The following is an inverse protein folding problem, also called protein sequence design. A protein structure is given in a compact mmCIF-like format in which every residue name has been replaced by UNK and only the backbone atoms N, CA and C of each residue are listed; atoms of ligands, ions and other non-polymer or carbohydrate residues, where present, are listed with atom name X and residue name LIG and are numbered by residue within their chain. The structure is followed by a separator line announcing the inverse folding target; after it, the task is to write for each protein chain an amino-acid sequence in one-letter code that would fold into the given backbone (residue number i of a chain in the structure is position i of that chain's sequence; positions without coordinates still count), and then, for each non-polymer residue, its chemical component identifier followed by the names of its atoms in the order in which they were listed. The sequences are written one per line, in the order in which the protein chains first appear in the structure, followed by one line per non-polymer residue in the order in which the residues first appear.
data_IF_700881320250
#
_entry.id   IF_700881320250
#
_cell.length_a   1.000
_cell.length_b   1.000
_cell.length_c   1.000
_cell.angle_alpha   90.00
_cell.angle_beta   90.00
_cell.angle_gamma   90.00
#
_symmetry.space_group_name_H-M   'P 1'
#
loop_
_entity.id
_entity.type
_entity.pdbx_description
1 polymer ?
#
# COMPACT_ATOMS: atom_id res chain seq x y z
N UNK A 1 -0.85 -11.17 55.19
CA UNK A 1 -0.50 -11.61 53.98
C UNK A 1 -0.42 -10.48 53.43
N UNK A 2 0.86 -9.28 52.70
CA UNK A 2 0.80 -8.01 52.00
C UNK A 2 0.78 -8.27 50.42
N UNK A 3 -0.41 -7.74 49.66
CA UNK A 3 -1.37 -7.81 48.26
C UNK A 3 0.70 -6.88 47.97
N UNK A 4 1.36 -7.68 47.42
CA UNK A 4 2.52 -6.73 46.50
C UNK A 4 2.07 -7.09 44.84
N UNK A 5 1.06 -7.25 44.46
CA UNK A 5 0.86 -7.51 42.95
C UNK A 5 0.22 -6.38 42.61
N UNK A 6 0.11 -5.29 42.98
CA UNK A 6 -0.66 -4.52 42.27
C UNK A 6 -0.33 -2.90 41.94
N UNK A 7 1.30 -3.41 42.36
CA UNK A 7 2.25 -2.01 41.80
C UNK A 7 2.82 -2.20 40.27
N UNK A 8 3.12 -3.95 40.22
CA UNK A 8 3.84 -4.65 38.98
C UNK A 8 3.09 -3.55 37.59
N UNK A 9 1.59 -4.32 37.57
CA UNK A 9 0.80 -3.99 36.60
C UNK A 9 1.16 -2.35 36.21
N UNK A 10 0.64 -1.36 36.93
CA UNK A 10 0.70 -0.14 36.52
C UNK A 10 2.12 0.68 35.61
N UNK A 11 3.23 -0.55 36.47
CA UNK A 11 4.64 0.24 35.46
C UNK A 11 4.99 0.06 34.14
N UNK A 12 4.05 -1.08 34.00
CA UNK A 12 4.27 -1.85 32.39
C UNK A 12 3.68 -1.21 31.56
N UNK A 13 2.48 -1.02 32.06
CA UNK A 13 1.36 -0.04 30.81
C UNK A 13 1.55 1.12 30.67
N UNK A 14 2.76 1.84 31.38
CA UNK A 14 3.60 3.61 31.15
C UNK A 14 4.33 2.96 30.20
N UNK A 15 5.15 1.97 30.11
CA UNK A 15 5.84 1.71 29.13
C UNK A 15 5.60 1.58 28.29
N UNK A 16 4.63 0.31 28.26
CA UNK A 16 3.90 0.18 26.72
C UNK A 16 3.63 1.78 25.99
N UNK A 17 3.16 2.58 26.73
CA UNK A 17 2.38 3.73 26.07
C UNK A 17 3.63 4.39 25.77
N UNK A 18 3.93 4.62 26.49
CA UNK A 18 5.73 5.50 25.81
C UNK A 18 6.21 5.09 24.60
N UNK A 19 6.86 3.48 24.80
CA UNK A 19 7.08 3.39 23.10
C UNK A 19 5.94 3.08 22.23
N UNK A 20 4.63 3.25 22.25
CA UNK A 20 3.81 3.03 21.66
C UNK A 20 3.83 4.62 21.21
N UNK A 21 4.31 5.59 21.96
CA UNK A 21 3.75 7.59 21.11
C UNK A 21 5.17 7.55 20.21
N UNK A 22 6.30 6.75 20.92
CA UNK A 22 7.37 7.47 20.12
C UNK A 22 7.67 6.46 19.05
N UNK A 23 7.65 5.33 18.83
CA UNK A 23 7.00 4.80 17.64
C UNK A 23 6.29 4.84 16.50
N UNK A 24 5.07 5.94 16.95
CA UNK A 24 3.97 6.51 16.45
C UNK A 24 4.72 7.99 16.17
N UNK A 25 5.33 8.42 16.11
CA UNK A 25 5.63 9.89 15.97
C UNK A 25 7.06 9.30 15.22
N UNK A 26 7.51 8.08 15.22
CA UNK A 26 9.03 7.46 14.59
C UNK A 26 8.43 7.28 13.28
N UNK A 27 6.73 6.66 13.00
CA UNK A 27 6.49 6.40 11.84
C UNK A 27 6.13 7.58 11.15
N UNK A 28 5.28 8.73 11.85
CA UNK A 28 5.11 9.85 11.86
C UNK A 28 6.06 10.74 10.25
N UNK A 29 7.51 10.51 11.32
CA UNK A 29 8.42 11.57 10.93
C UNK A 29 8.97 10.53 9.76
N UNK A 30 9.09 9.36 9.54
CA UNK A 30 9.63 8.44 8.13
C UNK A 30 8.59 8.54 7.23
N UNK A 31 7.25 8.85 7.81
CA UNK A 31 6.59 8.60 6.41
C UNK A 31 6.15 10.18 5.63
N UNK A 32 6.58 11.12 6.40
CA UNK A 32 6.85 12.91 6.05
C UNK A 32 5.44 13.07 6.47
N UNK A 33 4.43 12.88 7.64
CA UNK A 33 3.30 12.91 8.50
C UNK A 33 2.28 12.16 7.26
N UNK A 34 2.64 11.43 6.26
CA UNK A 34 1.46 10.58 5.47
C UNK A 34 0.44 9.79 6.07
N UNK A 35 1.22 9.11 7.54
CA UNK A 35 0.65 8.48 8.19
C UNK A 35 -0.59 8.88 8.84
N UNK A 36 0.10 10.07 8.96
CA UNK A 36 -1.11 10.72 9.70
C UNK A 36 -2.72 11.14 9.47
N UNK A 37 -2.24 11.47 7.71
CA UNK A 37 -3.61 11.46 6.94
C UNK A 37 -3.88 10.14 6.51
N UNK A 38 -3.42 8.88 6.33
CA UNK A 38 -4.10 7.67 6.40
C UNK A 38 -4.07 7.01 7.59
N UNK A 39 -4.20 7.57 8.55
CA UNK A 39 -5.01 7.45 10.12
C UNK A 39 -6.14 7.57 9.84
N UNK A 40 -6.68 8.98 9.47
CA UNK A 40 -7.79 9.17 9.60
C UNK A 40 -8.93 8.30 8.47
N UNK A 41 -8.29 8.38 7.57
CA UNK A 41 -8.78 7.47 6.48
C UNK A 41 -9.07 6.04 6.70
N UNK A 42 -8.05 5.45 7.37
CA UNK A 42 -8.22 3.75 7.96
C UNK A 42 -9.13 4.01 9.17
N UNK A 43 -9.60 4.84 10.02
CA UNK A 43 -10.51 5.09 11.00
C UNK A 43 -11.61 5.74 10.48
N UNK A 44 -12.36 6.36 9.37
CA UNK A 44 -13.14 6.20 8.40
C UNK A 44 -13.69 5.01 7.84
N UNK A 45 -12.91 4.09 7.51
CA UNK A 45 -12.93 2.75 7.55
C UNK A 45 -13.49 2.00 8.18
N UNK A 46 -13.33 2.42 9.55
CA UNK A 46 -13.59 1.17 10.84
C UNK A 46 -15.40 1.50 10.54
N UNK A 47 -15.43 2.67 10.42
CA UNK A 47 -16.99 2.80 10.47
C UNK A 47 -17.92 1.79 9.27
N UNK A 48 -17.75 0.94 8.72
CA UNK A 48 -17.86 0.16 7.79
C UNK A 48 -17.38 -1.77 8.03
N UNK A 49 -17.57 -1.62 9.60
CA UNK A 49 -17.18 -2.82 10.29
C UNK A 49 -18.44 -3.63 10.45
N UNK A 50 -18.81 -4.63 9.80
CA UNK A 50 -20.18 -5.51 9.90
C UNK A 50 -20.35 -5.84 11.46
N UNK A 51 -19.30 -6.09 12.36
CA UNK A 51 -19.31 -6.18 13.81
C UNK A 51 -19.91 -5.93 14.43
N UNK A 52 -20.01 -3.97 14.23
CA UNK A 52 -20.30 -2.90 14.72
C UNK A 52 -22.45 -3.22 14.39
N UNK A 53 -22.87 -4.09 15.22
CA UNK A 53 -24.44 -4.31 15.30
C UNK A 53 -25.02 -3.05 15.99
N UNK A 54 -24.45 -1.67 15.06
CA UNK A 54 -25.44 -0.44 14.79
C UNK A 54 -27.14 -1.01 14.27
N UNK A 55 -28.02 -0.88 14.74
CA UNK A 55 -29.58 -1.32 14.17
C UNK A 55 -30.07 -0.62 13.01
N UNK A 56 -29.16 0.51 12.62
CA UNK A 56 -29.59 1.36 11.47
C UNK A 56 -28.42 1.41 10.61
N UNK A 57 -27.59 1.00 10.49
CA UNK A 57 -25.97 0.75 9.44
C UNK A 57 -25.49 -0.59 9.94
N UNK A 58 -26.07 -1.79 8.86
CA UNK A 58 -25.16 -2.96 8.54
C UNK A 58 -24.28 -2.81 7.61
N UNK A 59 -22.83 -2.82 8.05
CA UNK A 59 -22.14 -2.57 6.76
C UNK A 59 -21.87 -3.83 5.60
N UNK A 60 -21.93 -3.13 4.80
CA UNK A 60 -22.39 -3.82 3.43
C UNK A 60 -23.62 -4.36 3.09
N UNK A 61 -24.77 -4.24 3.87
CA UNK A 61 -26.19 -4.46 3.53
C UNK A 61 -26.61 -3.35 2.58
N UNK A 62 -26.05 -1.88 2.34
CA UNK A 62 -26.39 -1.53 0.93
C UNK A 62 -25.39 -2.62 -0.22
N UNK A 63 -26.70 -3.06 -0.62
CA UNK A 63 -26.00 -4.07 -2.19
C UNK A 63 -25.80 -2.61 -2.60
N UNK A 64 -24.71 -2.57 -2.57
CA UNK A 64 -24.39 -1.27 -3.93
C UNK A 64 -25.03 -1.80 -5.27
N UNK A 65 -26.41 -1.33 -5.83
CA UNK A 65 -26.57 -1.61 -7.38
C UNK A 65 -26.29 -0.71 -7.46
N UNK A 66 -24.92 -0.48 -8.47
CA UNK A 66 -23.88 0.26 -9.11
C UNK A 66 -24.51 0.95 -9.91
N UNK A 67 -26.02 0.77 -10.25
CA UNK A 67 -27.01 1.46 -11.54
C UNK A 67 -27.61 2.80 -10.78
N UNK A 68 -28.06 1.66 -9.40
CA UNK A 68 -28.83 3.15 -9.04
C UNK A 68 -28.76 4.49 -8.28
N UNK A 69 -27.18 4.51 -8.02
CA UNK A 69 -26.33 5.59 -7.11
C UNK A 69 -25.37 6.41 -8.45
N UNK A 70 -25.21 6.21 -9.26
CA UNK A 70 -24.48 6.79 -10.38
C UNK A 70 -23.16 6.62 -9.51
N UNK A 71 -22.80 5.76 -9.22
CA UNK A 71 -21.63 5.46 -7.89
C UNK A 71 -20.61 5.07 -9.35
N UNK A 72 -19.93 6.17 -9.91
CA UNK A 72 -18.72 5.74 -10.89
C UNK A 72 -17.68 4.91 -9.79
N UNK A 73 -17.22 3.99 -9.98
CA UNK A 73 -16.10 2.67 -9.26
C UNK A 73 -16.65 2.42 -7.96
N UNK A 74 -16.68 1.09 -7.72
CA UNK A 74 -16.62 0.72 -6.42
C UNK A 74 -15.22 1.14 -5.59
N UNK A 75 -15.33 1.10 -4.37
CA UNK A 75 -14.68 2.08 -3.36
C UNK A 75 -12.83 1.09 -3.71
N UNK A 76 -12.68 -0.22 -3.92
CA UNK A 76 -11.91 -1.25 -4.56
C UNK A 76 -11.52 -0.48 -5.65
N UNK A 77 -12.10 0.02 -6.21
CA UNK A 77 -11.78 0.28 -7.65
C UNK A 77 -10.73 1.49 -7.64
N UNK A 78 -11.24 2.38 -6.49
CA UNK A 78 -10.75 4.03 -6.47
C UNK A 78 -9.46 3.45 -5.54
N UNK A 79 -9.40 2.58 -5.08
CA UNK A 79 -8.14 2.21 -4.14
C UNK A 79 -7.09 1.85 -5.22
N UNK A 80 -7.68 0.86 -6.18
CA UNK A 80 -6.58 0.23 -7.26
C UNK A 80 -5.75 1.54 -8.17
N UNK A 81 -6.93 2.30 -8.03
CA UNK A 81 -6.52 3.28 -9.28
C UNK A 81 -5.57 4.28 -8.26
N UNK A 82 -5.54 4.69 -6.66
CA UNK A 82 -4.55 5.12 -6.27
C UNK A 82 -3.19 4.03 -6.37
N UNK A 83 -3.09 3.11 -6.21
CA UNK A 83 -2.05 2.68 -6.07
C UNK A 83 -1.44 2.59 -7.66
N UNK A 84 -2.28 2.13 -8.93
CA UNK A 84 -1.68 2.38 -10.18
C UNK A 84 -0.90 3.52 -10.25
N UNK A 85 -1.77 4.87 -9.53
CA UNK A 85 -0.84 6.23 -9.67
C UNK A 85 0.21 6.19 -8.78
N UNK A 86 0.60 5.33 -7.93
CA UNK A 86 1.94 5.60 -7.37
C UNK A 86 2.85 4.45 -8.63
N UNK A 87 2.19 3.70 -8.50
CA UNK A 87 3.22 2.62 -9.40
C UNK A 87 3.88 3.61 -10.67
N UNK A 88 3.15 4.05 -11.52
CA UNK A 88 4.04 5.01 -12.39
C UNK A 88 4.97 5.50 -12.26
N UNK A 89 4.93 6.64 -11.39
CA UNK A 89 6.02 7.64 -10.81
C UNK A 89 7.16 6.71 -10.26
N UNK A 90 6.63 5.60 -9.51
CA UNK A 90 8.34 5.06 -8.73
C UNK A 90 8.30 4.05 -10.19
N UNK A 91 7.90 3.39 -11.23
CA UNK A 91 8.64 2.66 -12.46
C UNK A 91 8.95 4.12 -13.23
N UNK A 92 9.21 5.68 -13.53
CA UNK A 92 9.22 6.62 -14.10
C UNK A 92 10.76 6.58 -13.41
N UNK A 93 10.64 6.49 -12.23
CA UNK A 93 12.30 7.19 -11.26
C UNK A 93 13.00 5.86 -11.34
N UNK A 94 12.25 4.38 -11.21
CA UNK A 94 13.62 3.66 -11.65
C UNK A 94 14.39 3.57 -13.18
N UNK A 95 13.34 3.72 -13.86
CA UNK A 95 14.41 4.16 -15.41
C UNK A 95 14.86 5.25 -15.38
N UNK A 96 14.41 6.46 -15.21
CA UNK A 96 15.42 7.64 -15.12
C UNK A 96 16.48 7.58 -14.41
N UNK A 97 16.35 6.84 -12.95
CA UNK A 97 17.31 6.95 -12.22
C UNK A 97 18.35 5.78 -12.88
N UNK A 98 17.91 4.88 -13.31
CA UNK A 98 18.62 3.82 -14.16
C UNK A 98 19.66 4.03 -14.96
N UNK A 99 18.84 4.89 -16.32
CA UNK A 99 19.28 5.55 -17.23
C UNK A 99 20.33 6.31 -17.10
N UNK A 100 20.28 7.38 -16.22
CA UNK A 100 21.45 8.42 -15.25
C UNK A 100 22.43 8.02 -15.11
N UNK A 101 22.35 6.67 -14.12
CA UNK A 101 23.44 5.91 -14.14
C UNK A 101 24.50 5.08 -15.24
N UNK A 102 23.37 4.50 -15.96
CA UNK A 102 24.14 3.90 -17.48
C UNK A 102 25.00 5.07 -18.06
N UNK A 103 24.40 6.24 -18.17
CA UNK A 103 25.34 6.82 -19.10
C UNK A 103 26.37 7.42 -19.19
N UNK A 104 27.81 7.08 -19.71
CA UNK A 104 28.62 7.61 -19.19
C UNK A 104 28.87 9.57 -19.37
N UNK A 105 29.66 9.95 -18.58
CA UNK A 105 29.06 11.37 -18.62
C UNK A 105 29.59 12.12 -20.34
N UNK A 106 29.32 12.93 -20.56
CA UNK A 106 29.14 13.33 -22.13
C UNK A 106 30.33 14.21 -22.22
N UNK A 107 31.13 15.32 -21.02
CA UNK A 107 31.95 16.05 -20.93
C UNK A 107 33.46 15.13 -20.83
N UNK A 108 33.35 13.97 -20.91
CA UNK A 108 34.94 13.56 -20.60
C UNK A 108 35.49 13.10 -19.15
N UNK A 109 34.91 13.94 -18.49
CA UNK A 109 35.42 14.52 -17.07
C UNK A 109 34.37 12.79 -16.06
N UNK A 110 34.99 12.42 -14.95
CA UNK A 110 34.25 11.26 -14.43
C UNK A 110 32.83 12.49 -13.66
N UNK A 111 31.40 11.55 -13.39
CA UNK A 111 30.53 12.11 -13.21
C UNK A 111 30.73 12.69 -11.51
N UNK A 112 29.93 13.86 -11.21
CA UNK A 112 30.28 14.34 -9.59
C UNK A 112 29.88 13.19 -8.71
N UNK A 113 30.29 12.68 -7.80
CA UNK A 113 30.16 11.63 -7.00
C UNK A 113 28.35 11.64 -5.90
N UNK A 114 28.26 13.17 -5.67
CA UNK A 114 26.85 12.99 -5.41
C UNK A 114 25.86 13.03 -6.34
N UNK A 115 26.00 13.14 -7.25
CA UNK A 115 24.89 13.10 -8.19
C UNK A 115 24.86 11.45 -8.31
N UNK A 116 25.50 11.10 -8.67
CA UNK A 116 26.23 9.37 -8.75
C UNK A 116 25.23 8.59 -7.45
N UNK A 117 25.30 9.41 -6.37
CA UNK A 117 24.71 8.86 -5.05
C UNK A 117 23.67 9.36 -5.11
N UNK A 118 22.75 10.03 -5.13
CA UNK A 118 21.47 10.18 -5.46
C UNK A 118 20.87 9.88 -6.52
N UNK A 119 21.55 9.56 -7.46
CA UNK A 119 20.44 8.72 -8.64
C UNK A 119 20.45 7.35 -8.32
N UNK A 120 21.53 6.36 -7.55
CA UNK A 120 21.91 5.16 -6.93
C UNK A 120 20.62 5.29 -5.64
N UNK A 121 20.72 6.28 -4.70
CA UNK A 121 19.73 6.42 -3.92
C UNK A 121 18.63 6.54 -4.13
N UNK A 122 18.22 7.32 -5.56
CA UNK A 122 16.67 7.40 -5.98
C UNK A 122 15.88 6.08 -6.27
N UNK A 123 17.44 4.95 -7.59
CA UNK A 123 16.67 3.61 -7.52
C UNK A 123 16.66 3.17 -6.87
N UNK A 124 17.38 3.03 -6.05
CA UNK A 124 17.43 1.61 -4.33
C UNK A 124 16.32 2.15 -3.98
N UNK A 125 15.87 2.83 -3.09
CA UNK A 125 14.73 3.70 -2.47
C UNK A 125 13.20 3.09 -3.88
N UNK A 126 13.18 3.91 -5.41
CA UNK A 126 12.26 3.40 -5.51
C UNK A 126 11.43 1.98 -6.03
N UNK A 127 13.09 0.80 -6.75
CA UNK A 127 12.75 -0.48 -6.45
C UNK A 127 11.89 -1.07 -5.06
N UNK A 128 12.21 -0.94 -4.17
CA UNK A 128 11.93 -1.05 -2.72
C UNK A 128 10.27 -0.44 -2.84
N UNK A 129 9.97 0.95 -3.41
CA UNK A 129 9.20 0.90 -3.50
C UNK A 129 7.77 0.04 -4.30
N UNK A 130 8.34 0.01 -5.40
CA UNK A 130 7.91 -1.09 -6.67
C UNK A 130 7.55 -2.64 -5.34
N UNK A 131 8.37 -3.03 -4.84
CA UNK A 131 8.02 -4.43 -3.85
C UNK A 131 7.32 -4.28 -3.35
N UNK A 132 7.24 -3.29 -2.42
CA UNK A 132 6.22 -3.12 -1.71
C UNK A 132 4.53 -2.56 -2.08
N UNK A 133 4.84 -2.10 -2.90
CA UNK A 133 2.86 -1.95 -3.60
C UNK A 133 2.74 -3.28 -4.28
N UNK A 134 4.06 -4.30 -5.03
CA UNK A 134 3.33 -5.38 -5.50
C UNK A 134 2.68 -6.16 -4.36
N UNK A 135 3.89 -6.71 -3.65
CA UNK A 135 3.49 -7.21 -2.50
C UNK A 135 2.21 -6.89 -1.75
N UNK A 136 1.54 -5.33 -1.28
CA UNK A 136 0.82 -5.49 -0.70
C UNK A 136 -0.79 -5.46 -1.54
N UNK A 137 -0.13 -5.20 -2.97
CA UNK A 137 -1.59 -5.13 -3.80
C UNK A 137 -2.00 -6.81 -3.87
N UNK A 138 -0.98 -7.81 -4.47
CA UNK A 138 -1.03 -9.29 -3.86
C UNK A 138 -1.55 -9.63 -2.94
N UNK A 139 -1.34 -9.15 -1.78
CA UNK A 139 -1.79 -9.49 -0.62
C UNK A 139 -3.09 -9.11 -0.39
N UNK A 140 -3.42 -7.67 -0.78
CA UNK A 140 -4.48 -7.37 -0.77
C UNK A 140 -5.66 -8.21 -1.99
N UNK A 141 -5.47 -8.65 -2.99
CA UNK A 141 -6.10 -9.42 -4.01
C UNK A 141 -6.60 -10.62 -3.16
N UNK A 142 -5.77 -11.38 -2.60
CA UNK A 142 -6.02 -12.88 -2.26
C UNK A 142 -6.21 -12.84 -0.60
N UNK A 143 -6.99 -11.48 -0.30
CA UNK A 143 -7.76 -10.94 1.48
C UNK A 143 -8.77 -10.84 0.78
N UNK A 144 -9.86 -11.65 1.36
CA UNK A 144 -11.30 -11.27 1.57
C UNK A 144 -11.58 -9.97 2.30
N UNK A 145 -12.49 -9.23 1.50
CA UNK A 145 -13.39 -7.79 1.99
C UNK A 145 -13.11 -7.76 3.80
N UNK A 146 -13.62 -8.92 4.22
CA UNK A 146 -14.03 -8.91 6.10
C UNK A 146 -12.40 -8.89 6.40
N UNK A 147 -11.56 -9.76 5.98
CA UNK A 147 -9.75 -9.92 6.66
C UNK A 147 -9.55 -8.27 6.07
N UNK A 148 -9.75 -7.68 5.20
CA UNK A 148 -8.99 -6.26 4.74
C UNK A 148 -9.37 -5.53 5.56
N UNK A 149 -10.97 -5.74 5.77
CA UNK A 149 -11.43 -4.75 7.11
C UNK A 149 -11.15 -5.05 8.49
N UNK A 150 -10.99 -6.05 8.82
CA UNK A 150 -10.52 -6.18 10.05
C UNK A 150 -9.06 -5.91 10.36
N UNK A 151 -8.24 -6.20 9.38
CA UNK A 151 -7.10 -5.71 9.70
C UNK A 151 -6.86 -4.04 9.12
N UNK A 152 -7.65 -3.42 8.92
CA UNK A 152 -7.82 -1.96 8.75
C UNK A 152 -8.62 -1.48 9.72
N UNK A 153 -9.48 -2.43 10.63
CA UNK A 153 -10.09 -1.54 11.64
C UNK A 153 -9.52 -2.28 13.01
N UNK A 154 -8.20 -2.86 12.94
CA UNK A 154 -7.10 -2.94 13.90
C UNK A 154 -7.80 -3.87 15.15
N UNK A 155 -9.34 -3.81 15.28
CA UNK A 155 -10.19 -4.56 16.22
C UNK A 155 -9.46 -5.97 16.71
N UNK A 156 -9.38 -7.06 15.31
CA UNK A 156 -9.32 -8.08 15.73
C UNK A 156 -7.61 -8.90 16.18
N UNK A 157 -6.62 -7.30 15.70
CA UNK A 157 -5.51 -7.99 15.66
C UNK A 157 -4.59 -7.39 16.87
N UNK A 158 -4.72 -5.93 17.38
CA UNK A 158 -4.01 -5.16 17.65
C UNK A 158 -4.80 -4.49 18.80
N UNK A 159 -5.73 -4.50 19.83
CA UNK A 159 -6.83 -4.26 20.70
C UNK A 159 -7.09 -2.88 19.89
N UNK A 160 -7.58 -2.45 18.88
CA UNK A 160 -7.89 -1.42 18.21
C UNK A 160 -6.84 -0.19 17.52
N UNK A 161 -5.53 -0.58 17.82
CA UNK A 161 -4.00 0.44 16.99
C UNK A 161 -4.08 0.99 15.63
N UNK A 162 -5.13 1.56 15.17
CA UNK A 162 -4.67 1.74 13.58
C UNK A 162 -3.36 2.35 13.37
N UNK A 163 -3.24 3.07 14.08
CA UNK A 163 -1.41 3.54 13.75
C UNK A 163 -0.23 2.90 13.20
N UNK A 164 0.02 1.39 13.42
CA UNK A 164 0.70 0.70 12.83
C UNK A 164 0.29 0.25 11.04
N UNK A 165 -1.16 0.27 10.88
CA UNK A 165 -1.94 0.07 9.61
C UNK A 165 -1.20 1.13 8.88
N UNK A 166 -1.92 2.57 9.58
CA UNK A 166 -1.67 3.48 8.91
C UNK A 166 -0.44 4.15 8.26
N UNK A 167 0.65 3.81 8.90
CA UNK A 167 2.05 3.33 8.75
C UNK A 167 2.47 2.71 7.69
N UNK A 168 2.11 1.90 7.77
CA UNK A 168 2.35 0.88 6.66
C UNK A 168 1.81 0.93 5.48
N UNK A 169 0.40 1.67 5.34
CA UNK A 169 -0.59 2.18 4.42
C UNK A 169 0.45 3.43 3.59
N UNK A 170 1.17 4.33 4.22
CA UNK A 170 1.25 5.18 4.36
C UNK A 170 2.98 4.91 3.59
N UNK A 171 3.52 3.91 3.60
CA UNK A 171 5.20 4.00 3.65
C UNK A 171 5.47 4.01 2.06
N UNK A 172 4.55 3.64 0.86
CA UNK A 172 4.98 3.37 -0.93
C UNK A 172 4.92 5.27 -1.16
N UNK A 173 3.74 5.84 -0.85
CA UNK A 173 4.02 7.07 -0.91
C UNK A 173 4.97 7.93 -0.20
N UNK A 174 5.31 7.72 0.78
CA UNK A 174 6.82 8.57 1.51
C UNK A 174 7.67 7.65 0.40
N UNK A 175 7.64 6.33 -0.05
CA UNK A 175 9.19 6.23 -0.62
C UNK A 175 9.04 6.89 -1.96
N UNK A 176 7.56 7.10 -2.70
CA UNK A 176 7.72 7.96 -3.96
C UNK A 176 8.17 9.05 -3.66
N UNK A 177 8.01 9.45 -2.46
CA UNK A 177 8.42 11.06 -2.11
C UNK A 177 10.03 11.16 -2.30
N UNK A 178 10.34 10.85 -1.26
CA UNK A 178 11.91 10.53 -1.06
C UNK A 178 12.61 9.66 -2.46
N UNK A 179 12.33 9.25 -3.05
CA UNK A 179 12.64 8.76 -4.46
C UNK A 179 12.82 9.98 -5.42
N UNK A 180 11.58 10.60 -5.53
CA UNK A 180 11.54 12.17 -6.48
C UNK A 180 12.88 12.95 -6.17
N UNK A 181 12.73 13.21 -4.75
CA UNK A 181 13.58 14.40 -3.88
C UNK A 181 15.13 13.77 -4.23
N UNK A 182 15.77 12.92 -4.14
CA UNK A 182 16.90 12.05 -4.13
C UNK A 182 17.14 12.34 -5.68
N UNK A 183 16.19 12.23 -6.47
CA UNK A 183 16.12 11.96 -8.41
C UNK A 183 16.80 13.71 -8.47
N UNK A 184 15.58 14.31 -7.87
CA UNK A 184 15.43 16.44 -8.61
C UNK A 184 16.74 16.69 -7.96
N UNK A 185 17.30 16.09 -6.72
CA UNK A 185 18.74 16.76 -5.85
C UNK A 185 20.07 16.08 -6.75
N UNK A 186 19.93 15.04 -7.70
CA UNK A 186 20.99 14.38 -7.87
C UNK A 186 21.43 15.32 -10.00
N UNK A 187 19.68 16.05 -10.41
CA UNK A 187 19.80 16.74 -11.48
C UNK A 187 20.35 17.90 -11.03
N UNK A 188 20.12 18.37 -9.87
CA UNK A 188 20.66 19.37 -9.41
C UNK A 188 21.81 19.65 -8.97
N UNK A 189 22.78 18.51 -8.57
CA UNK A 189 24.10 18.74 -8.07
C UNK A 189 24.47 17.98 -9.25
N UNK A 190 24.29 17.31 -10.28
CA UNK A 190 24.86 17.80 -11.90
C UNK A 190 24.83 18.84 -12.74
N UNK A 191 24.13 19.39 -12.27
CA UNK A 191 24.02 21.34 -13.24
C UNK A 191 24.34 21.84 -12.23
N UNK A 192 24.72 22.17 -11.04
CA UNK A 192 25.51 22.88 -10.10
C UNK A 192 26.94 22.74 -10.55
N UNK A 193 27.52 21.31 -10.71
CA UNK A 193 28.74 21.12 -10.58
C UNK A 193 29.71 20.74 -11.96
N UNK A 194 29.06 21.12 -13.10
CA UNK A 194 29.00 21.24 -14.12
C UNK A 194 30.23 21.78 -14.51
N UNK A 195 31.75 20.96 -14.33
CA UNK A 195 33.12 21.49 -14.44
C UNK A 195 34.14 21.84 -13.33
N UNK A 196 33.07 20.76 -11.83
CA UNK A 196 34.17 20.28 -10.97
C UNK A 196 33.94 18.60 -11.17
N UNK A 197 35.56 18.31 -11.41
CA UNK A 197 35.41 17.03 -11.54
C UNK A 197 36.03 16.04 -10.38
N UNK A 198 35.00 16.16 -9.45
CA UNK A 198 35.43 15.44 -7.94
C UNK A 198 35.04 14.01 -8.31
N UNK A 199 35.83 13.06 -8.13
CA UNK A 199 35.69 11.70 -8.36
C UNK A 199 34.97 10.91 -7.08
N UNK A 200 34.24 9.92 -7.02
CA UNK A 200 33.74 8.79 -6.16
C UNK A 200 34.88 8.27 -5.44
N UNK A 201 36.01 8.12 -5.79
CA UNK A 201 37.00 7.61 -5.68
C UNK A 201 37.57 8.47 -4.00
N UNK A 202 37.96 9.62 -4.03
CA UNK A 202 37.54 10.70 -3.48
C UNK A 202 37.10 10.67 -2.13
N UNK A 203 35.55 10.66 -2.07
CA UNK A 203 34.90 10.51 -1.30
C UNK A 203 34.32 9.30 -1.46
N UNK A 204 34.50 8.59 -1.39
CA UNK A 204 33.90 7.00 -1.46
C UNK A 204 33.53 6.42 0.04
N UNK A 205 33.74 7.15 1.04
CA UNK A 205 32.78 6.63 2.91
C UNK A 205 31.68 7.80 2.59
N UNK A 206 31.39 9.17 2.17
CA UNK A 206 30.41 10.42 2.11
C UNK A 206 28.98 9.38 0.82
N UNK A 207 29.70 8.96 -0.29
CA UNK A 207 29.28 7.87 -1.06
C UNK A 207 28.83 6.91 -0.70
N UNK A 208 29.05 5.94 -0.07
CA UNK A 208 28.44 4.80 1.07
C UNK A 208 27.32 5.42 1.83
N UNK A 209 27.37 6.43 2.63
CA UNK A 209 26.60 6.74 3.66
C UNK A 209 25.36 7.10 2.93
N UNK A 210 25.80 8.06 2.10
CA UNK A 210 24.26 8.50 1.53
C UNK A 210 23.42 7.88 0.29
N UNK A 211 24.20 6.78 -0.05
CA UNK A 211 23.82 6.18 -0.35
C UNK A 211 22.85 4.55 0.12
N UNK A 212 23.57 4.42 1.16
CA UNK A 212 23.34 2.75 1.75
C UNK A 212 22.35 3.58 3.05
N UNK A 213 22.51 4.46 3.51
CA UNK A 213 21.57 5.29 4.93
C UNK A 213 19.57 5.21 4.60
N UNK A 214 19.76 5.52 3.38
CA UNK A 214 18.54 5.55 3.45
C UNK A 214 18.25 4.58 2.97
N UNK A 215 18.67 3.81 1.73
CA UNK A 215 18.04 2.57 0.85
C UNK A 215 18.27 1.40 2.64
N UNK A 216 19.15 1.04 3.34
CA UNK A 216 19.07 0.01 4.42
C UNK A 216 17.84 0.27 5.26
N UNK A 217 17.59 1.45 5.87
CA UNK A 217 16.82 2.01 6.37
C UNK A 217 15.17 1.51 6.02
N UNK A 218 15.25 2.14 5.06
CA UNK A 218 13.90 1.56 3.93
C UNK A 218 13.69 0.23 4.06
N UNK A 219 14.35 -0.63 3.66
CA UNK A 219 14.88 -1.91 3.31
C UNK A 219 13.91 -2.64 4.95
N UNK A 220 14.89 -1.79 5.52
CA UNK A 220 14.66 -2.53 7.49
C UNK A 220 12.72 -2.39 7.26
N UNK A 221 12.24 -1.52 6.79
CA UNK A 221 10.83 -0.82 6.93
C UNK A 221 9.93 -1.95 5.85
N UNK A 222 10.50 -1.82 4.88
CA UNK A 222 10.12 -3.02 3.66
C UNK A 222 9.78 -4.51 5.06
N UNK A 223 11.03 -5.11 5.18
CA UNK A 223 10.85 -6.27 5.83
C UNK A 223 10.21 -6.28 6.84
N UNK A 224 10.01 -5.95 7.93
CA UNK A 224 8.80 -5.12 9.10
C UNK A 224 7.22 -5.30 8.92
N UNK A 225 7.95 -4.73 7.33
CA UNK A 225 5.98 -4.56 6.69
C UNK A 225 5.41 -5.65 6.37
N UNK A 226 6.14 -6.76 5.50
CA UNK A 226 6.22 -7.34 4.73
C UNK A 226 5.75 -9.09 6.25
N UNK A 227 6.98 -8.55 7.13
CA UNK A 227 6.61 -10.12 7.99
C UNK A 227 5.79 -9.32 8.85
N UNK A 228 5.24 -8.37 9.14
CA UNK A 228 3.69 -7.74 9.52
C UNK A 228 2.49 -8.13 9.19
N UNK A 229 2.39 -8.28 7.77
CA UNK A 229 1.48 -8.80 6.64
C UNK A 229 1.41 -10.13 7.10
N UNK A 230 2.44 -11.11 6.77
CA UNK A 230 2.69 -12.06 7.02
C UNK A 230 2.07 -13.27 8.24
N UNK A 231 2.77 -12.20 9.07
CA UNK A 231 2.29 -12.68 10.56
C UNK A 231 0.66 -12.41 11.14
N UNK A 232 0.22 -11.26 9.84
CA UNK A 232 -1.35 -11.41 10.15
C UNK A 232 -1.93 -12.24 9.67
N UNK A 233 -1.64 -12.36 8.17
CA UNK A 233 -2.34 -13.78 8.07
C UNK A 233 -2.82 -14.75 8.13
N UNK A 234 -1.08 -15.30 8.71
CA UNK A 234 -1.16 -16.35 9.71
C UNK A 234 -1.88 -16.56 10.78
N UNK A 235 -1.99 -15.14 11.27
CA UNK A 235 -2.89 -15.54 12.70
C UNK A 235 -4.42 -15.70 12.04
N UNK A 236 -4.88 -14.97 11.43
CA UNK A 236 -5.87 -15.06 10.45
C UNK A 236 -6.20 -16.35 10.40
N UNK A 237 -5.71 -16.90 9.79
CA UNK A 237 -5.62 -18.54 9.44
C UNK A 237 -5.59 -19.37 10.25
N UNK A 238 -4.79 -19.45 10.99
CA UNK A 238 -4.65 -20.07 12.17
C UNK A 238 -6.13 -19.74 13.29
N UNK A 239 -6.58 -18.56 13.20
CA UNK A 239 -8.09 -17.89 14.20
C UNK A 239 -9.49 -18.98 12.99
N UNK A 240 -9.44 -18.88 11.89
CA UNK A 240 -10.69 -19.60 11.03
C UNK A 240 -10.49 -21.41 11.22
N UNK A 241 -8.95 -21.42 11.42
CA UNK A 241 -9.05 -23.05 11.47
C UNK A 241 -9.63 -24.07 12.80
N UNK A 242 -9.35 -22.40 14.06
CA UNK A 242 -9.54 -22.94 15.54
C UNK A 242 -11.26 -23.01 15.53
N UNK A 243 -12.23 -22.06 14.93
CA UNK A 243 -13.64 -22.03 14.65
C UNK A 243 -14.36 -22.77 14.15
N UNK A 244 -13.51 -23.94 12.85
CA UNK A 244 -13.77 -25.00 11.80
C UNK A 244 -13.57 -26.26 13.36
N UNK A 245 -12.51 -26.07 13.75
CA UNK A 245 -12.59 -27.35 14.47
C UNK A 245 -13.27 -26.74 15.96
N UNK A 246 -13.85 -25.96 16.12
CA UNK A 246 -15.25 -25.41 17.54
C UNK A 246 -16.31 -26.18 16.78
N UNK A 247 -16.45 -25.50 15.66
CA UNK A 247 -17.51 -26.04 15.41
C UNK A 247 -18.22 -28.11 14.92
N UNK A 248 -16.67 -28.03 14.32
CA UNK A 248 -16.79 -29.74 14.63
C UNK A 248 -17.22 -30.75 15.87
N UNK A 249 -16.33 -30.35 17.08
CA UNK A 249 -16.10 -30.86 18.44
C UNK A 249 -17.56 -30.23 18.80
N UNK A 250 -18.63 -29.37 18.52
CA UNK A 250 -19.99 -29.04 18.93
C UNK A 250 -20.73 -29.49 18.60
N UNK A 251 -20.34 -30.28 17.41
CA UNK A 251 -21.44 -31.02 16.23
C UNK A 251 -21.08 -32.54 17.37
N UNK A 252 -20.01 -32.87 17.84
CA UNK A 252 -19.68 -33.75 18.41
C UNK A 252 -20.85 -34.39 19.77
N UNK A 253 -20.90 -33.34 20.33
CA UNK A 253 -21.21 -32.99 22.00
C UNK A 253 -22.93 -33.57 22.09
N UNK A 254 -23.84 -33.16 21.12
CA UNK A 254 -24.97 -33.46 21.31
C UNK A 254 -25.64 -34.46 20.24
N UNK A 255 -24.88 -34.80 19.73
CA UNK A 255 -25.02 -35.46 18.22
C UNK A 255 -26.83 -35.30 17.25
N UNK A 256 -26.76 -34.25 17.70
CA UNK A 256 -27.97 -33.42 16.95
C UNK A 256 -27.25 -32.00 15.40
N UNK A 257 -27.98 -32.59 14.80
CA UNK A 257 -27.11 -31.41 13.59
C UNK A 257 -28.06 -30.26 13.84
N UNK A 258 -26.80 -29.39 14.03
CA UNK A 258 -27.25 -28.12 14.00
C UNK A 258 -28.05 -27.66 12.98
N UNK A 259 -28.90 -27.85 13.09
CA UNK A 259 -29.95 -27.45 11.38
C UNK A 259 -29.88 -25.88 11.69
N UNK A 260 -28.62 -25.55 10.62
CA UNK A 260 -28.01 -23.82 10.15
C UNK A 260 -29.89 -23.70 10.38
N UNK A 261 -29.81 -22.05 10.49
CA UNK A 261 -31.73 -21.56 10.47
C UNK A 261 -31.45 -21.59 8.86
N UNK A 262 -32.53 -22.20 8.62
CA UNK A 262 -32.71 -22.38 7.25
C UNK A 262 -32.82 -20.80 6.74
N UNK A 263 -31.30 -20.28 5.40
CA UNK A 263 -30.91 -18.73 5.46
C UNK A 263 -32.73 -18.41 4.83
N UNK A 264 -32.97 -17.56 5.67
CA UNK A 264 -34.90 -17.31 5.44
C UNK A 264 -35.01 -16.72 4.25
N UNK A 265 -35.33 -17.34 3.36
CA UNK A 265 -35.99 -16.94 2.06
C UNK A 265 -36.49 -15.79 2.30
N UNK A 266 -35.67 -14.73 2.02
CA UNK A 266 -36.33 -13.48 2.36
C UNK A 266 -37.45 -13.46 0.65
N UNK A 267 -38.55 -12.54 1.08
CA UNK A 267 -39.49 -13.19 -0.01
C UNK A 267 -39.19 -13.38 -1.54
N UNK A 268 -39.13 -14.20 -2.49
CA UNK A 268 -38.73 -14.16 -4.07
C UNK A 268 -38.80 -12.91 -4.02
N UNK A 269 -37.34 -12.02 -4.39
CA UNK A 269 -37.59 -11.03 -5.49
C UNK A 269 -38.08 -11.55 -6.47
N UNK A 270 -39.29 -10.77 -7.09
CA UNK A 270 -40.08 -10.90 -8.42
C UNK A 270 -39.11 -11.12 -9.28
N UNK A 271 -39.34 -11.94 -10.10
CA UNK A 271 -38.10 -12.48 -11.18
C UNK A 271 -38.29 -11.32 -12.17
N UNK A 272 -37.29 -10.46 -11.73
CA UNK A 272 -36.74 -9.67 -13.30
C UNK A 272 -36.61 -10.13 -14.23
N UNK A 273 -36.95 -10.11 -15.31
CA UNK A 273 -36.81 -10.77 -16.94
C UNK A 273 -35.49 -9.94 -16.69
N UNK A 274 -34.72 -11.06 -16.81
CA UNK A 274 -32.66 -11.05 -17.68
C UNK A 274 -33.42 -10.71 -18.90
N UNK A 275 -33.32 -9.09 -19.06
CA UNK A 275 -32.91 -8.77 -20.54
C UNK A 275 -31.45 -8.91 -21.07
N UNK A 276 -31.35 -10.18 -21.57
CA UNK A 276 -30.00 -10.26 -21.80
C UNK A 276 -29.69 -9.40 -23.62
N UNK A 277 -29.47 -8.43 -22.95
CA UNK A 277 -28.82 -7.17 -23.91
C UNK A 277 -27.10 -8.11 -24.43
N UNK A 278 -27.31 -8.32 -25.41
CA UNK A 278 -25.85 -9.44 -26.06
C UNK A 278 -24.93 -8.18 -25.73
N UNK A 279 -24.14 -8.39 -25.40
CA UNK A 279 -22.91 -8.12 -25.30
C UNK A 279 -22.25 -7.68 -26.65
N UNK A 280 -22.41 -6.61 -27.46
CA UNK A 280 -21.56 -6.27 -28.58
C UNK A 280 -20.47 -7.16 -28.35
N UNK A 281 -20.14 -8.09 -29.32
CA UNK A 281 -18.67 -8.62 -28.94
C UNK A 281 -17.50 -7.60 -29.01
N UNK A 282 -16.75 -8.03 -28.32
CA UNK A 282 -15.15 -7.27 -28.11
C UNK A 282 -14.34 -7.34 -29.78
N UNK A 283 -15.11 -6.29 -30.62
CA UNK A 283 -15.27 -5.85 -31.67
C UNK A 283 -13.29 -5.06 -31.38
N UNK A 284 -12.15 -5.49 -32.14
CA UNK A 284 -11.33 -4.99 -32.44
C UNK A 284 -11.07 -3.20 -32.16
N UNK A 285 -9.95 -3.11 -31.33
CA UNK A 285 -10.13 -1.34 -31.14
C UNK A 285 -9.68 -1.15 -32.77
N UNK A 286 -11.53 -0.28 -32.17
CA UNK A 286 -11.13 1.10 -33.66
C UNK A 286 -10.03 1.65 -33.73
N UNK A 287 -9.53 1.55 -35.02
CA UNK A 287 -8.55 1.90 -35.64
C UNK A 287 -9.20 3.52 -35.50
N UNK A 288 -8.33 4.42 -34.66
CA UNK A 288 -8.51 6.28 -35.00
C UNK A 288 -8.12 6.11 -36.43
N UNK A 289 -8.79 7.23 -36.79
CA UNK A 289 -8.98 7.39 -38.41
C UNK A 289 -7.74 8.51 -38.15
N UNK A 290 -6.84 7.75 -38.49
CA UNK A 290 -5.52 8.48 -39.00
C UNK A 290 -5.33 9.69 -39.60
N UNK A 291 -5.62 11.10 -38.71
CA UNK A 291 -5.44 12.49 -39.46
C UNK A 291 -4.58 12.17 -41.26
N UNK A 292 -4.50 12.03 -41.88
CA UNK A 292 -3.58 12.48 -43.14
C UNK A 292 -2.83 13.09 -42.87
N UNK A 293 -1.27 13.43 -42.72
CA UNK A 293 -0.97 14.75 -42.84
C UNK A 293 -0.44 14.51 -44.14
N UNK A 294 -1.15 15.16 -45.09
CA UNK A 294 -0.74 15.61 -46.86
C UNK A 294 0.85 16.31 -46.16
N UNK A 295 1.89 15.57 -46.59
CA UNK A 295 3.02 16.44 -47.02
C UNK A 295 2.97 17.34 -48.13
N UNK A 296 2.86 17.95 -48.21
CA UNK A 296 3.10 19.06 -49.78
C UNK A 296 4.73 19.09 -49.76
N UNK A 297 5.16 18.48 -50.43
CA UNK A 297 6.79 18.95 -51.53
C UNK A 297 6.54 20.02 -51.74
N UNK A 298 7.16 20.97 -51.40
CA UNK A 298 7.11 22.50 -51.79
C UNK A 298 8.52 22.20 -53.08
N UNK A 299 8.44 22.40 -54.19
CA UNK A 299 9.39 22.49 -55.15
C UNK A 299 10.84 23.01 -54.75
N UNK A 300 11.68 22.50 -55.12
CA UNK A 300 13.05 23.63 -55.23
C UNK A 300 13.09 24.78 -55.77
N UNK A 301 13.79 25.77 -55.23
CA UNK A 301 14.11 26.86 -56.54
C UNK A 301 15.33 27.05 -56.23
#
# INVERSE_FOLDING_TARGET
MPTFSNSAKGQRSKFIRIIYRVGWLLGCVITLGYASKYYFRVKAWQVYDPTVKDKTHRAYTIDIRSRDLGLKTSIRAKQQKEWDRLIMPLSVITATSAAALAIPSPFGEPIYWVATALFSGAFGLSLEGLIIITYLTVFGAGSSAETIGRIASGKGFLKGFVGPVAIVTALPTAITTYSSVFLLAGLLAMTIAAGNGSTVQQHMTAFKVVVLVPVCLMLLCLVFTIGGCEFFAWKEGNAKLNRELEVEKGLGADGLPVTMPEPMLGPSLPSVPHVYTAEPAMGAPAAEPRRGVTFRYGDPA
#
